data_IF_693366214269
#
_entry.id   IF_693366214269
#
_cell.length_a   1.000
_cell.length_b   1.000
_cell.length_c   1.000
_cell.angle_alpha   90.00
_cell.angle_beta   90.00
_cell.angle_gamma   90.00
#
_symmetry.space_group_name_H-M   'P 1'
#
loop_
_entity.id
_entity.type
_entity.pdbx_description
1 polymer ?
#
# COMPACT_ATOMS: atom_id res chain seq x y z
N UNK A 1 -15.50 8.34 -6.17
CA UNK A 1 -15.47 8.53 -8.19
C UNK A 1 -15.14 7.62 -9.18
N UNK A 2 -15.68 7.78 -10.37
CA UNK A 2 -15.85 6.54 -11.49
C UNK A 2 -14.58 7.46 -12.24
N UNK A 3 -13.75 6.29 -12.63
CA UNK A 3 -12.55 6.70 -13.35
C UNK A 3 -12.33 6.14 -14.86
N UNK A 4 -11.88 6.29 -15.23
CA UNK A 4 -11.84 5.68 -16.96
C UNK A 4 -10.45 4.73 -17.03
N UNK A 5 -10.35 3.14 -16.94
CA UNK A 5 -9.46 2.85 -17.26
C UNK A 5 -8.08 3.06 -17.88
N UNK A 6 -7.13 3.21 -18.14
CA UNK A 6 -6.18 2.48 -16.80
C UNK A 6 -6.15 3.85 -15.54
N UNK A 7 -5.92 3.27 -14.40
CA UNK A 7 -6.39 3.40 -13.19
C UNK A 7 -5.07 3.10 -12.10
N UNK A 8 -4.25 4.14 -11.56
CA UNK A 8 -3.75 3.92 -10.98
C UNK A 8 -3.90 4.41 -8.57
N UNK A 9 -3.87 4.27 -7.95
CA UNK A 9 -4.13 4.93 -6.78
C UNK A 9 -3.01 4.88 -6.21
N UNK A 10 -2.40 6.14 -5.63
CA UNK A 10 -1.20 5.27 -4.33
C UNK A 10 -1.87 6.29 -2.62
N UNK A 11 -0.84 5.35 -1.78
CA UNK A 11 -1.26 5.84 -0.54
C UNK A 11 0.80 6.03 0.10
N UNK A 12 1.37 7.47 0.88
CA UNK A 12 2.23 7.67 0.94
C UNK A 12 1.88 7.17 2.97
N UNK A 13 1.11 6.65 3.30
CA UNK A 13 0.75 5.77 4.58
C UNK A 13 -0.56 7.01 5.51
N UNK A 14 -1.32 7.05 6.55
CA UNK A 14 -2.26 7.01 7.16
C UNK A 14 -1.26 7.28 9.10
N UNK A 15 -1.38 8.41 9.39
CA UNK A 15 -0.85 8.99 10.61
C UNK A 15 -0.89 10.39 10.64
N UNK A 16 -0.18 10.76 12.08
CA UNK A 16 0.13 12.50 12.10
C UNK A 16 0.45 13.10 11.30
N UNK A 17 1.30 12.52 10.73
CA UNK A 17 2.44 13.86 9.67
C UNK A 17 3.04 14.99 10.34
N UNK A 18 3.43 14.95 11.64
CA UNK A 18 3.40 16.46 12.54
C UNK A 18 4.71 16.72 12.23
N UNK A 19 5.50 16.12 11.38
CA UNK A 19 6.93 16.38 10.95
C UNK A 19 7.56 16.18 9.51
N UNK A 20 6.56 16.27 8.70
CA UNK A 20 6.86 16.44 7.43
C UNK A 20 6.40 16.89 6.39
N UNK A 21 7.15 17.78 6.06
CA UNK A 21 7.06 18.56 4.91
C UNK A 21 5.99 17.91 3.91
N UNK A 22 4.99 18.93 3.78
CA UNK A 22 3.85 17.95 2.85
C UNK A 22 4.27 18.28 1.40
N UNK A 23 4.92 19.68 0.79
CA UNK A 23 5.11 19.24 -0.46
C UNK A 23 5.80 18.51 -0.82
N UNK A 24 7.29 17.95 -0.11
CA UNK A 24 7.62 16.85 -0.73
C UNK A 24 7.49 15.65 -0.71
N UNK A 25 6.22 15.19 0.45
CA UNK A 25 4.94 14.15 0.34
C UNK A 25 4.35 13.88 -1.08
N UNK A 26 3.89 15.30 -1.16
CA UNK A 26 2.88 15.60 -2.80
C UNK A 26 3.91 15.39 -3.80
N UNK A 27 5.21 16.03 -4.08
CA UNK A 27 6.06 15.84 -4.97
C UNK A 27 6.28 14.25 -5.24
N UNK A 28 7.10 13.42 -4.39
CA UNK A 28 7.30 12.27 -4.04
C UNK A 28 5.64 11.08 -4.87
N UNK A 29 4.77 11.60 -4.48
CA UNK A 29 3.90 10.66 -4.92
C UNK A 29 3.57 10.92 -6.24
N UNK A 30 3.63 12.32 -6.86
CA UNK A 30 3.37 12.66 -8.47
C UNK A 30 4.64 11.82 -8.69
N UNK A 31 5.85 11.65 -8.45
CA UNK A 31 6.54 11.06 -9.09
C UNK A 31 6.32 9.53 -9.07
N UNK A 32 5.68 9.19 -8.45
CA UNK A 32 5.65 7.52 -8.21
C UNK A 32 4.17 7.34 -8.60
N UNK A 33 3.59 7.97 -9.37
CA UNK A 33 2.40 8.08 -9.77
C UNK A 33 2.55 8.09 -11.42
N UNK A 34 3.56 9.13 -12.20
CA UNK A 34 4.31 8.91 -13.16
C UNK A 34 4.79 7.69 -13.21
N UNK A 35 5.77 7.10 -12.86
CA UNK A 35 5.86 5.93 -12.61
C UNK A 35 5.42 4.68 -12.95
N UNK A 36 4.65 4.80 -12.10
CA UNK A 36 3.76 3.36 -12.09
C UNK A 36 2.70 3.56 -13.21
N UNK A 37 2.08 4.62 -13.09
CA UNK A 37 1.55 4.76 -14.45
C UNK A 37 1.98 4.51 -15.82
N UNK A 38 3.04 4.23 -16.10
CA UNK A 38 4.25 5.10 -17.47
C UNK A 38 3.92 2.88 -17.66
N UNK A 39 4.30 2.30 -16.60
CA UNK A 39 3.63 0.47 -16.62
C UNK A 39 2.59 -0.08 -17.73
N UNK A 40 1.55 1.05 -18.14
CA UNK A 40 0.41 0.80 -18.45
C UNK A 40 0.39 0.48 -19.91
N UNK A 41 1.87 1.11 -20.60
CA UNK A 41 2.08 1.00 -22.14
C UNK A 41 2.41 -0.09 -22.46
N UNK A 42 3.30 -1.20 -21.84
CA UNK A 42 3.72 -2.21 -22.01
C UNK A 42 3.48 -3.47 -20.48
N UNK A 43 3.13 -3.16 -19.83
CA UNK A 43 2.65 -3.71 -18.77
C UNK A 43 1.91 -4.10 -18.07
N UNK A 44 0.92 -4.10 -16.99
CA UNK A 44 0.28 -4.54 -16.86
C UNK A 44 -0.17 -3.50 -14.88
N UNK A 45 -1.56 -3.88 -14.79
CA UNK A 45 -1.92 -3.59 -13.33
C UNK A 45 -0.94 -4.04 -12.27
N UNK A 46 -0.03 -5.11 -12.58
CA UNK A 46 1.10 -5.39 -11.59
C UNK A 46 2.08 -4.61 -11.61
N UNK A 47 2.67 -4.68 -12.52
CA UNK A 47 4.49 -3.37 -13.08
C UNK A 47 3.81 -2.40 -12.57
N UNK A 48 2.33 -1.86 -12.68
CA UNK A 48 2.09 -0.25 -12.33
C UNK A 48 1.77 -0.59 -10.70
N UNK A 49 1.84 -1.48 -10.00
CA UNK A 49 1.83 -1.52 -8.93
C UNK A 49 3.25 -1.67 -8.35
N UNK A 50 3.76 -2.23 -8.64
CA UNK A 50 5.57 -2.61 -8.56
C UNK A 50 6.21 -1.41 -8.69
N UNK A 51 6.08 -0.73 -9.73
CA UNK A 51 6.87 0.47 -9.86
C UNK A 51 6.90 1.95 -9.24
N UNK A 52 5.50 1.63 -8.73
CA UNK A 52 4.93 2.78 -8.18
C UNK A 52 5.52 2.97 -6.50
N UNK A 53 5.02 1.52 -6.16
CA UNK A 53 5.65 1.71 -4.75
C UNK A 53 7.43 1.37 -4.95
N UNK A 54 8.04 0.69 -5.76
CA UNK A 54 9.23 1.21 -5.48
C UNK A 54 9.75 2.53 -5.94
N UNK A 55 9.22 3.48 -6.43
CA UNK A 55 9.62 4.88 -6.37
C UNK A 55 9.40 5.63 -5.16
N UNK A 56 7.92 5.18 -4.22
CA UNK A 56 7.72 5.46 -2.91
C UNK A 56 8.93 5.01 -2.06
N UNK A 57 9.50 3.77 -2.15
CA UNK A 57 10.67 2.86 -1.33
C UNK A 57 11.94 4.11 -1.99
N UNK A 58 12.08 4.08 -3.19
CA UNK A 58 13.49 5.04 -2.92
C UNK A 58 13.76 6.56 -2.72
N UNK A 59 12.69 7.14 -2.78
CA UNK A 59 11.93 8.71 -2.45
C UNK A 59 12.79 8.77 -0.76
N UNK A 60 13.19 7.75 -0.35
CA UNK A 60 13.83 8.06 1.30
C UNK A 60 12.12 9.16 2.10
N UNK A 61 11.45 9.56 1.42
CA UNK A 61 9.86 10.64 2.51
C UNK A 61 9.60 9.86 3.40
N UNK A 62 8.95 8.18 2.94
CA UNK A 62 8.24 7.35 3.37
C UNK A 62 8.52 6.41 4.16
N UNK A 63 8.33 5.71 5.32
CA UNK A 63 8.45 4.41 5.55
C UNK A 63 8.45 3.13 4.97
N UNK A 64 9.28 3.50 4.29
CA UNK A 64 9.45 2.09 3.00
C UNK A 64 10.80 1.89 2.59
N UNK A 65 11.45 1.05 2.14
CA UNK A 65 12.82 1.08 1.51
C UNK A 65 14.02 2.14 2.07
N UNK A 66 14.14 3.17 1.24
CA UNK A 66 15.54 3.95 2.14
C UNK A 66 14.59 4.66 3.17
N UNK A 67 13.61 4.79 3.44
CA UNK A 67 12.78 5.80 4.41
C UNK A 67 12.50 4.88 5.57
N UNK A 68 13.13 3.51 5.40
CA UNK A 68 12.23 2.56 6.14
C UNK A 68 12.89 2.86 8.06
N UNK A 69 11.70 3.25 8.88
CA UNK A 69 12.56 3.11 10.67
C UNK A 69 13.12 2.12 11.09
N UNK A 70 14.20 2.16 12.18
CA UNK A 70 14.79 1.56 12.63
C UNK A 70 14.01 0.87 13.80
N UNK A 71 14.29 -0.58 13.74
CA UNK A 71 14.28 -1.72 15.12
C UNK A 71 14.78 -1.23 16.06
N UNK A 72 14.42 -1.76 17.11
CA UNK A 72 14.58 -1.49 18.84
C UNK A 72 16.38 -1.79 19.24
N UNK A 73 17.02 -2.39 18.16
CA UNK A 73 18.68 -2.57 18.10
C UNK A 73 18.86 -1.95 17.15
N UNK A 74 18.16 -0.80 16.14
CA UNK A 74 19.50 0.16 15.26
C UNK A 74 19.32 -0.53 14.21
N UNK A 75 18.33 -1.77 13.83
CA UNK A 75 18.50 -2.79 12.81
C UNK A 75 17.53 -1.84 11.72
N UNK A 76 17.41 -2.27 10.38
CA UNK A 76 16.62 -1.83 9.44
C UNK A 76 15.70 -3.47 9.03
N UNK A 77 15.13 -3.56 9.46
CA UNK A 77 14.09 -4.45 8.70
C UNK A 77 12.42 -4.11 7.64
N UNK A 78 12.66 -4.62 6.47
CA UNK A 78 11.49 -4.70 5.79
C UNK A 78 10.02 -5.45 5.26
N UNK A 79 8.94 -5.33 5.42
CA UNK A 79 7.78 -6.35 4.77
C UNK A 79 7.41 -5.21 3.61
N UNK A 80 7.06 -6.54 2.58
CA UNK A 80 6.47 -5.91 1.58
C UNK A 80 5.10 -7.06 0.80
N UNK A 81 4.17 -6.87 0.03
CA UNK A 81 3.50 -8.04 -0.54
C UNK A 81 2.83 -7.28 -1.58
N UNK A 82 2.34 -8.32 -1.97
CA UNK A 82 1.54 -7.73 -3.51
C UNK A 82 0.85 -9.12 -4.01
N UNK A 83 -0.35 -8.66 -4.68
CA UNK A 83 -1.24 -9.87 -5.44
C UNK A 83 -1.96 -9.08 -6.43
N UNK A 84 -2.06 -10.17 -7.15
CA UNK A 84 -2.65 -10.20 -8.95
C UNK A 84 -4.09 -10.58 -9.14
N UNK A 85 -5.10 -10.38 -8.89
CA UNK A 85 -6.28 -10.40 -8.77
C UNK A 85 -6.62 -11.45 -9.64
N UNK A 86 -6.59 -11.62 -10.71
CA UNK A 86 -6.69 -12.23 -11.95
C UNK A 86 -6.70 -13.62 -11.47
N UNK A 87 -5.59 -13.97 -11.26
CA UNK A 87 -5.13 -15.62 -10.50
C UNK A 87 -5.20 -15.71 -9.85
N UNK A 88 -5.11 -14.66 -8.36
CA UNK A 88 -4.85 -14.57 -7.44
C UNK A 88 -3.54 -14.84 -6.93
N UNK A 89 -2.72 -14.70 -7.39
CA UNK A 89 -1.55 -14.58 -7.11
C UNK A 89 -0.83 -14.03 -6.50
N UNK A 90 -0.04 -14.16 -5.31
CA UNK A 90 0.41 -13.62 -4.54
C UNK A 90 2.03 -13.64 -4.18
N UNK A 91 2.63 -12.78 -4.01
CA UNK A 91 3.89 -12.57 -3.14
C UNK A 91 4.43 -11.93 -2.50
N UNK A 92 5.18 -12.39 -0.96
CA UNK A 92 5.23 -11.67 0.21
C UNK A 92 6.53 -11.54 0.70
N UNK A 93 7.37 -11.25 1.20
CA UNK A 93 8.31 -10.76 1.97
C UNK A 93 8.39 -10.16 3.24
N UNK A 94 9.24 -10.38 4.21
CA UNK A 94 8.93 -10.41 5.75
C UNK A 94 10.58 -10.47 6.19
N UNK A 95 10.84 -9.42 6.89
CA UNK A 95 11.54 -9.20 8.00
C UNK A 95 13.30 -9.34 6.92
N UNK A 96 13.22 -8.47 5.91
CA UNK A 96 14.16 -8.14 4.90
C UNK A 96 14.61 -6.96 5.12
N UNK A 97 16.58 -6.73 4.13
CA UNK A 97 16.70 -5.49 3.71
C UNK A 97 17.17 -5.78 2.69
N UNK A 98 16.40 -4.73 1.78
CA UNK A 98 16.34 -4.65 0.45
C UNK A 98 16.51 -3.24 -0.26
N UNK A 99 16.91 -3.06 -0.90
CA UNK A 99 16.70 -1.48 -1.49
C UNK A 99 15.49 -1.08 -1.98
N UNK A 100 14.51 -2.16 -2.39
CA UNK A 100 13.16 -2.18 -2.68
C UNK A 100 12.11 -3.61 -2.36
N UNK A 101 11.68 -3.57 -1.17
CA UNK A 101 11.24 -4.94 -0.84
C UNK A 101 10.11 -5.29 -1.59
N UNK A 102 9.54 -4.28 -2.23
CA UNK A 102 8.20 -4.75 -3.29
C UNK A 102 8.91 -5.61 -4.36
N UNK A 103 9.77 -5.30 -4.97
CA UNK A 103 10.82 -5.86 -6.11
C UNK A 103 11.16 -7.52 -5.78
N UNK A 104 11.47 -7.80 -4.86
CA UNK A 104 11.32 -8.60 -3.78
C UNK A 104 10.30 -9.68 -3.39
N UNK A 105 9.39 -9.17 -3.60
CA UNK A 105 7.53 -9.61 -3.29
C UNK A 105 7.44 -10.33 -4.43
N UNK A 106 7.44 -9.21 -5.45
CA UNK A 106 7.18 -9.83 -7.46
C UNK A 106 7.60 -10.64 -7.68
N UNK A 107 9.36 -10.83 -7.03
CA UNK A 107 9.88 -12.40 -7.49
C UNK A 107 9.58 -13.59 -6.69
N UNK A 108 9.23 -13.69 -5.41
CA UNK A 108 8.82 -14.41 -5.19
C UNK A 108 7.21 -14.51 -5.95
N UNK A 109 6.26 -13.83 -6.15
CA UNK A 109 4.92 -14.12 -7.09
C UNK A 109 5.84 -14.52 -8.13
N UNK A 110 6.90 -13.70 -8.77
CA UNK A 110 6.70 -14.77 -10.54
C UNK A 110 7.28 -15.99 -10.04
N UNK A 111 8.05 -16.25 -9.35
CA UNK A 111 8.18 -18.00 -9.03
C UNK A 111 6.98 -19.01 -8.83
N UNK A 112 6.36 -18.31 -8.13
CA UNK A 112 5.05 -19.29 -7.94
C UNK A 112 5.12 -20.41 -7.33
N UNK A 113 5.90 -20.76 -6.30
CA UNK A 113 6.64 -21.90 -5.78
C UNK A 113 5.70 -21.58 -4.16
N UNK A 114 6.13 -20.29 -3.42
CA UNK A 114 5.46 -19.43 -2.13
C UNK A 114 5.13 -18.14 -2.36
N UNK A 115 4.08 -18.08 -1.39
CA UNK A 115 3.77 -16.56 -0.98
C UNK A 115 4.31 -16.02 -0.02
N UNK A 116 5.23 -16.32 1.24
CA UNK A 116 5.45 -15.49 1.77
C UNK A 116 6.62 -16.38 1.86
N UNK A 117 8.09 -15.37 1.87
CA UNK A 117 9.27 -15.61 2.62
C UNK A 117 9.97 -14.30 3.44
N UNK A 118 10.26 -15.36 4.75
CA UNK A 118 10.98 -14.29 5.62
C UNK A 118 12.72 -14.22 5.99
N UNK A 119 12.90 -13.51 6.06
CA UNK A 119 14.41 -13.03 6.06
C UNK A 119 15.18 -13.63 4.94
N UNK A 120 15.21 -13.45 3.72
CA UNK A 120 15.78 -14.22 2.57
C UNK A 120 16.60 -13.73 1.96
N UNK A 121 16.22 -11.83 2.49
CA UNK A 121 17.36 -11.20 1.64
C UNK A 121 17.81 -10.37 2.80
N UNK A 122 19.51 -9.90 2.60
CA UNK A 122 19.93 -9.06 3.59
C UNK A 122 20.77 -7.92 2.59
N UNK A 123 20.79 -7.33 2.15
CA UNK A 123 21.44 -6.19 1.37
C UNK A 123 22.08 -4.99 2.15
N UNK A 124 23.56 -4.58 1.86
CA UNK A 124 24.00 -3.32 2.52
C UNK A 124 23.38 -2.27 1.46
N UNK A 125 22.73 -1.40 1.92
CA UNK A 125 21.90 -0.53 1.65
C UNK A 125 22.18 1.00 2.38
N UNK A 126 22.58 1.76 1.43
CA UNK A 126 22.42 3.48 1.98
C UNK A 126 20.93 3.66 2.23
N UNK A 127 20.54 3.95 3.63
CA UNK A 127 19.39 4.59 4.24
C UNK A 127 19.60 5.85 4.44
N UNK A 128 18.50 6.29 4.38
CA UNK A 128 18.27 8.00 4.00
C UNK A 128 17.99 8.42 5.56
N UNK A 129 17.55 9.39 5.95
CA UNK A 129 17.32 9.79 7.27
C UNK A 129 16.46 9.56 7.56
N UNK A 130 16.53 8.37 8.65
CA UNK A 130 15.26 7.94 9.28
C UNK A 130 14.80 8.09 10.30
N UNK A 131 14.81 9.58 11.33
CA UNK A 131 14.47 10.35 11.83
C UNK A 131 12.88 10.88 12.06
N UNK A 132 12.16 10.37 11.23
CA UNK A 132 10.69 10.74 10.54
C UNK A 132 9.97 9.65 11.07
N UNK A 133 8.58 9.93 11.32
CA UNK A 133 7.44 8.98 11.72
C UNK A 133 6.94 8.83 10.11
N UNK A 134 7.75 8.25 9.34
CA UNK A 134 7.29 7.89 7.88
C UNK A 134 6.14 6.48 8.66
N UNK A 135 4.93 6.21 7.29
CA UNK A 135 4.38 5.54 6.98
C UNK A 135 4.48 4.43 5.92
N UNK A 136 3.55 3.29 6.18
CA UNK A 136 3.75 2.32 5.05
C UNK A 136 2.97 3.28 4.17
N UNK A 137 3.85 2.33 2.70
CA UNK A 137 3.02 3.22 1.52
C UNK A 137 2.52 1.58 0.68
N UNK A 138 1.76 1.98 -0.38
CA UNK A 138 0.71 0.54 -0.85
C UNK A 138 0.05 1.38 -2.27
N UNK A 139 -0.42 1.19 -3.14
CA UNK A 139 -0.81 0.88 -4.37
C UNK A 139 -1.72 0.33 -4.77
N UNK A 140 -3.16 0.53 -5.63
CA UNK A 140 -3.98 -0.26 -6.32
C UNK A 140 -3.95 0.24 -7.55
N UNK A 141 -3.96 -0.87 -8.87
CA UNK A 141 -3.54 -0.51 -9.81
C UNK A 141 -4.94 -0.89 -10.81
N UNK A 142 -5.52 -0.19 -11.84
CA UNK A 142 -6.78 -1.06 -12.57
C UNK A 142 -6.04 -0.87 -13.66
N UNK A 143 -5.66 -1.90 -14.94
CA UNK A 143 -5.35 -1.59 -16.29
C UNK A 143 -6.59 -1.93 -17.31
N UNK A 144 -6.20 -2.04 -18.56
CA UNK A 144 -7.21 -1.47 -19.84
C UNK A 144 -7.99 -3.36 -19.80
N UNK A 145 -7.29 -4.26 -19.79
CA UNK A 145 -8.00 -5.31 -19.44
C UNK A 145 -9.13 -5.47 -18.47
N UNK A 146 -9.03 -4.93 -17.67
CA UNK A 146 -9.87 -5.13 -16.43
C UNK A 146 -9.21 -5.75 -15.39
N UNK A 147 -7.95 -5.92 -15.09
CA UNK A 147 -7.66 -6.73 -14.07
C UNK A 147 -6.80 -5.93 -13.14
N UNK A 148 -6.76 -6.32 -11.40
CA UNK A 148 -7.01 -5.38 -10.72
C UNK A 148 -5.41 -5.98 -9.71
N UNK A 149 -4.66 -4.92 -9.36
CA UNK A 149 -3.38 -5.66 -8.26
C UNK A 149 -3.27 -4.56 -7.45
N UNK A 150 -2.78 -5.15 -6.28
CA UNK A 150 -2.85 -4.60 -4.95
C UNK A 150 -1.18 -4.54 -4.40
N UNK A 151 -0.41 -3.31 -3.49
CA UNK A 151 0.42 -3.87 -3.26
C UNK A 151 0.68 -2.58 -1.53
N UNK A 152 1.70 -3.25 -0.99
CA UNK A 152 2.29 -2.60 0.38
C UNK A 152 3.59 -2.58 0.50
N UNK A 153 4.59 -1.50 1.04
CA UNK A 153 5.88 -1.50 1.19
C UNK A 153 6.05 -0.85 2.33
N UNK A 154 7.12 -1.24 3.66
CA UNK A 154 6.77 -0.91 5.33
C UNK A 154 8.15 -0.94 5.48
N UNK A 155 8.92 0.00 6.63
CA UNK A 155 9.83 -0.61 7.56
C UNK A 155 9.17 -0.51 8.68
N UNK A 156 8.01 -0.60 8.97
CA UNK A 156 6.84 -1.58 9.92
C UNK A 156 6.95 -0.35 11.22
N UNK A 157 6.76 -0.74 12.76
CA UNK A 157 6.60 0.57 13.46
C UNK A 157 8.02 0.50 14.15
N UNK A 158 8.40 1.97 14.28
CA UNK A 158 9.23 2.33 14.80
C UNK A 158 9.95 2.21 16.16
N UNK A 159 11.19 1.32 16.80
CA UNK A 159 11.14 0.34 17.95
C UNK A 159 10.78 -1.07 18.08
N UNK A 160 9.99 -1.41 16.94
CA UNK A 160 9.55 -3.00 16.65
C UNK A 160 10.77 -3.57 17.59
N UNK A 161 10.60 -4.81 17.63
CA UNK A 161 11.15 -5.54 18.06
C UNK A 161 12.12 -6.67 16.73
N UNK A 162 13.53 -6.54 16.55
CA UNK A 162 13.79 -7.57 15.61
C UNK A 162 12.68 -8.91 15.30
N UNK A 163 12.84 -9.12 14.06
CA UNK A 163 11.75 -10.01 13.53
C UNK A 163 10.63 -10.19 13.45
N UNK A 164 10.10 -8.92 13.53
CA UNK A 164 8.32 -8.27 13.87
C UNK A 164 8.12 -8.33 12.23
N UNK A 165 6.97 -8.69 12.36
CA UNK A 165 6.05 -8.92 10.78
C UNK A 165 5.20 -8.28 11.14
N UNK A 166 4.52 -6.76 10.57
CA UNK A 166 3.34 -6.30 10.30
C UNK A 166 1.87 -6.74 9.18
N UNK A 167 1.17 -5.92 9.03
CA UNK A 167 0.15 -6.50 8.25
C UNK A 167 0.32 -6.09 6.84
N UNK A 168 1.74 -5.16 6.28
CA UNK A 168 2.25 -5.15 4.92
C UNK A 168 2.15 -6.46 4.34
N UNK A 169 3.10 -7.34 4.64
CA UNK A 169 3.07 -8.80 3.97
C UNK A 169 2.24 -10.24 3.87
N UNK A 170 0.95 -9.41 4.83
CA UNK A 170 -0.66 -10.29 4.52
C UNK A 170 -1.39 -9.75 3.98
N UNK A 171 -1.57 -10.91 2.91
CA UNK A 171 -2.74 -10.98 1.93
C UNK A 171 -4.07 -10.73 3.32
N UNK A 172 -4.87 -9.97 2.41
CA UNK A 172 -6.46 -9.46 3.26
C UNK A 172 -6.05 -8.91 4.32
N UNK A 173 -4.86 -8.76 4.85
CA UNK A 173 -4.33 -7.59 6.30
C UNK A 173 -4.00 -6.17 5.35
N UNK A 174 -2.85 -6.36 4.83
CA UNK A 174 -2.37 -4.87 4.77
C UNK A 174 -2.41 -4.67 3.05
N UNK A 175 -2.90 -5.66 2.37
CA UNK A 175 -3.49 -5.61 0.53
C UNK A 175 -4.53 -6.86 0.46
N UNK A 176 -5.38 -6.64 -0.55
CA UNK A 176 -6.15 -7.72 -1.38
C UNK A 176 -6.33 -7.65 -2.63
N UNK A 177 -6.32 -7.94 -3.63
CA UNK A 177 -7.07 -8.04 -4.79
C UNK A 177 -7.55 -9.24 -5.27
N UNK A 178 -8.49 -8.99 -6.14
CA UNK A 178 -9.43 -9.78 -6.78
C UNK A 178 -9.71 -9.46 -8.02
N UNK A 179 -10.94 -10.31 -8.92
CA UNK A 179 -11.14 -9.87 -9.97
C UNK A 179 -12.56 -8.26 -9.91
N UNK A 180 -12.53 -8.53 -8.76
CA UNK A 180 -13.91 -7.57 -7.90
C UNK A 180 -13.18 -6.35 -7.57
N UNK A 181 -12.49 -5.77 -6.67
CA UNK A 181 -11.47 -5.23 -6.21
C UNK A 181 -10.11 -5.41 -5.52
N UNK A 182 -9.50 -4.25 -5.69
CA UNK A 182 -8.03 -4.62 -4.99
C UNK A 182 -7.77 -3.07 -4.10
N UNK A 183 -7.56 -3.24 -2.88
CA UNK A 183 -7.22 -2.63 -1.57
C UNK A 183 -5.88 -2.83 -1.21
N UNK A 184 -5.51 -1.73 -0.54
CA UNK A 184 -4.46 -1.38 0.38
C UNK A 184 -4.14 -0.73 1.19
N UNK A 185 -4.01 -0.98 2.61
CA UNK A 185 -4.09 -0.91 3.90
C UNK A 185 -3.08 0.05 4.58
N UNK A 186 -2.44 0.79 5.66
CA UNK A 186 -1.91 1.25 6.16
C UNK A 186 -2.33 1.40 7.78
N UNK A 187 -1.47 1.74 8.63
CA UNK A 187 -1.59 2.08 10.11
C UNK A 187 -1.07 0.95 11.03
N UNK A 188 -1.67 0.91 11.96
CA UNK A 188 -1.24 -0.04 13.54
C UNK A 188 -1.68 -1.05 12.78
N UNK A 189 -0.20 -2.43 12.43
CA UNK A 189 -0.25 -3.46 11.86
C UNK A 189 -0.77 -4.53 12.67
N UNK A 190 -0.53 -4.07 14.29
CA UNK A 190 -0.76 -5.51 14.71
C UNK A 190 -3.01 -5.18 14.87
N UNK A 191 -3.63 -4.42 14.81
CA UNK A 191 -5.00 -3.90 14.84
C UNK A 191 -5.27 -4.88 13.19
N UNK A 192 -4.54 -3.95 12.55
CA UNK A 192 -5.18 -4.78 10.70
C UNK A 192 -4.82 -6.11 10.57
N UNK A 193 -3.75 -6.78 11.27
CA UNK A 193 -3.76 -8.39 11.15
C UNK A 193 -4.90 -8.90 12.06
N UNK A 194 -5.68 -8.20 12.89
CA UNK A 194 -6.68 -8.78 13.64
C UNK A 194 -7.89 -8.97 12.76
N UNK A 195 -8.21 -7.67 11.93
CA UNK A 195 -9.36 -7.75 11.49
C UNK A 195 -9.48 -8.07 9.87
N UNK A 196 -8.30 -7.93 9.50
CA UNK A 196 -8.01 -8.44 7.61
C UNK A 196 -8.70 -7.42 7.34
N UNK A 197 -9.15 -6.07 7.38
CA UNK A 197 -10.07 -4.94 6.61
C UNK A 197 -9.95 -5.08 5.14
N UNK A 198 -8.89 -5.14 4.23
CA UNK A 198 -8.66 -5.63 2.66
C UNK A 198 -9.64 -6.92 2.55
N UNK A 199 -9.39 -7.76 3.09
CA UNK A 199 -10.05 -9.14 2.81
C UNK A 199 -11.60 -8.69 3.30
N UNK A 200 -11.74 -7.90 3.83
CA UNK A 200 -13.62 -8.05 4.47
C UNK A 200 -14.04 -6.77 3.14
N UNK A 201 -13.42 -5.88 2.45
CA UNK A 201 -13.81 -5.36 1.69
C UNK A 201 -14.36 -5.73 0.26
N UNK A 202 -13.51 -7.37 -0.11
CA UNK A 202 -13.28 -7.56 -0.71
C UNK A 202 -14.89 -8.77 -0.71
N UNK A 203 -15.25 -9.05 0.59
CA UNK A 203 -16.05 -10.00 0.67
C UNK A 203 -17.65 -9.23 0.66
N UNK A 204 -17.55 -8.02 1.42
CA UNK A 204 -18.87 -7.05 1.19
C UNK A 204 -18.71 -6.81 -0.75
N UNK A 205 -17.67 -6.56 -1.26
CA UNK A 205 -17.99 -6.43 -2.47
C UNK A 205 -18.75 -7.56 -3.72
N UNK A 206 -18.13 -8.98 -3.13
CA UNK A 206 -19.07 -10.05 -3.06
C UNK A 206 -20.45 -9.92 -3.10
N UNK A 207 -20.46 -9.81 -1.88
CA UNK A 207 -21.88 -9.79 -1.58
C UNK A 207 -22.95 -8.30 -2.42
N UNK A 208 -22.67 -7.53 -3.25
CA UNK A 208 -22.69 -6.45 -4.17
C UNK A 208 -22.96 -5.18 -3.58
N UNK A 209 -22.37 -5.16 -2.26
CA UNK A 209 -21.89 -3.81 -1.40
C UNK A 209 -21.69 -3.05 -2.65
N UNK A 210 -22.26 -1.41 -2.92
CA UNK A 210 -21.42 -0.45 -3.49
C UNK A 210 -19.13 -0.01 -2.94
N UNK A 211 -18.52 0.23 -3.65
CA UNK A 211 -17.18 0.19 -3.10
C UNK A 211 -17.45 1.08 -1.86
N UNK A 212 -18.05 2.28 -1.90
CA UNK A 212 -17.96 3.14 -0.82
C UNK A 212 -18.07 2.86 0.45
N UNK A 213 -19.53 1.94 0.34
CA UNK A 213 -20.11 1.76 1.35
C UNK A 213 -19.34 0.37 2.03
N UNK A 214 -18.68 -0.53 1.03
CA UNK A 214 -18.16 -1.27 1.83
C UNK A 214 -16.95 -0.52 2.78
N UNK A 215 -15.81 0.25 2.08
CA UNK A 215 -15.27 0.68 2.69
C UNK A 215 -15.53 1.55 3.75
N UNK A 216 -17.13 2.77 3.73
CA UNK A 216 -17.02 2.91 5.48
C UNK A 216 -17.77 2.25 5.86
N UNK A 217 -18.45 0.90 6.12
CA UNK A 217 -18.88 -0.12 6.37
C UNK A 217 -17.33 -0.91 7.44
N UNK A 218 -16.74 -1.22 6.83
CA UNK A 218 -14.86 -1.83 7.61
C UNK A 218 -14.40 -0.82 7.92
N UNK A 219 -14.12 0.63 7.81
CA UNK A 219 -13.87 2.18 8.27
C UNK A 219 -14.23 1.98 9.84
N UNK A 220 -15.97 2.03 9.81
CA UNK A 220 -16.81 2.22 11.01
C UNK A 220 -16.39 1.43 11.94
N UNK A 221 -16.33 0.26 11.49
CA UNK A 221 -16.19 -1.45 12.36
C UNK A 221 -15.37 -1.01 12.90
N UNK A 222 -13.77 -0.80 12.21
CA UNK A 222 -12.85 -1.04 12.50
C UNK A 222 -12.72 0.33 13.97
N UNK A 223 -12.81 0.91 13.57
CA UNK A 223 -12.83 2.37 14.35
C UNK A 223 -14.08 2.25 15.77
N UNK A 224 -14.54 1.58 15.85
CA UNK A 224 -15.57 1.28 16.90
C UNK A 224 -14.80 0.33 17.52
N UNK A 225 -14.39 -0.91 16.99
CA UNK A 225 -13.93 -1.87 17.74
C UNK A 225 -12.28 -1.46 18.91
N UNK A 226 -11.31 -0.45 17.29
CA UNK A 226 -9.85 0.20 18.22
C UNK A 226 -10.07 1.56 18.42
N UNK A 227 -10.79 1.96 18.17
CA UNK A 227 -10.70 4.10 18.16
C UNK A 227 -10.23 4.62 17.08
N UNK A 228 -9.58 5.38 16.92
CA UNK A 228 -8.94 6.71 15.81
C UNK A 228 -7.37 6.11 15.74
N UNK A 229 -6.91 7.32 15.13
CA UNK A 229 -5.48 7.01 14.64
C UNK A 229 -4.91 5.83 14.10
N UNK A 230 -5.42 5.21 13.66
CA UNK A 230 -4.54 3.45 13.51
C UNK A 230 -5.40 3.05 12.28
N UNK A 231 -6.10 3.42 11.35
CA UNK A 231 -6.31 2.89 9.86
C UNK A 231 -6.47 4.26 8.92
N UNK A 232 -5.76 3.79 7.92
CA UNK A 232 -5.72 4.10 6.64
C UNK A 232 -6.48 3.26 5.29
N UNK A 233 -6.99 3.41 4.33
CA UNK A 233 -7.10 2.36 3.37
C UNK A 233 -7.34 3.06 2.27
N UNK A 234 -6.68 2.60 0.67
CA UNK A 234 -7.35 3.32 -0.67
C UNK A 234 -8.13 1.94 -1.06
N UNK A 235 -8.71 1.59 -2.48
CA UNK A 235 -9.50 0.52 -2.92
C UNK A 235 -9.97 1.12 -4.32
N UNK A 236 -9.86 0.26 -4.87
CA UNK A 236 -10.37 0.46 -6.62
C UNK A 236 -11.04 -0.90 -6.81
N UNK A 237 -12.23 -0.27 -7.46
CA UNK A 237 -13.09 -1.72 -8.27
C UNK A 237 -12.91 -1.59 -10.01
N UNK A 238 -13.21 -3.10 -10.31
CA UNK A 238 -12.72 -3.15 -11.76
C UNK A 238 -14.11 -2.31 -12.89
N UNK A 239 -15.00 -2.14 -11.94
CA UNK A 239 -15.18 -0.58 -12.70
C UNK A 239 -14.98 0.52 -12.79
N UNK A 240 -13.86 1.13 -12.23
CA UNK A 240 -13.06 2.33 -11.95
C UNK A 240 -13.82 3.12 -10.65
N UNK A 241 -14.21 2.33 -10.06
CA UNK A 241 -14.85 3.83 -8.60
C UNK A 241 -13.59 3.42 -8.00
N UNK A 242 -13.15 4.67 -7.61
CA UNK A 242 -11.86 4.81 -6.62
C UNK A 242 -12.49 5.42 -4.84
N UNK A 243 -12.15 4.69 -3.87
CA UNK A 243 -12.51 5.40 -2.58
C UNK A 243 -10.97 5.33 -1.84
N UNK A 244 -11.03 6.03 -1.02
CA UNK A 244 -10.10 6.08 0.41
C UNK A 244 -10.78 6.75 1.53
N UNK A 245 -10.01 5.98 2.40
CA UNK A 245 -10.60 6.41 4.02
C UNK A 245 -9.72 6.27 4.78
N UNK A 246 -9.70 7.12 5.90
CA UNK A 246 -8.43 7.20 7.32
C UNK A 246 -9.23 7.48 8.16
N UNK A 247 -8.72 6.79 9.38
CA UNK A 247 -9.16 7.88 10.55
C UNK A 247 -8.19 8.54 11.44
N UNK A 248 -7.22 8.65 10.95
CA UNK A 248 -5.75 9.54 11.15
C UNK A 248 -5.84 10.82 11.24
N UNK A 249 -4.75 11.53 11.86
CA UNK A 249 -4.39 13.10 10.92
C UNK A 249 -4.49 12.75 9.73
N UNK A 250 -3.66 12.61 8.93
CA UNK A 250 -3.35 12.87 7.14
C UNK A 250 -3.20 11.70 6.58
N UNK A 251 -3.28 11.36 5.65
CA UNK A 251 -2.96 10.04 4.75
C UNK A 251 -2.73 10.80 3.45
N UNK A 252 -1.34 10.80 2.79
CA UNK A 252 -0.89 11.75 1.90
C UNK A 252 -1.06 10.42 0.68
N UNK A 253 -2.07 10.82 -0.41
CA UNK A 253 -2.80 9.48 -1.16
C UNK A 253 -2.11 10.63 -2.74
N UNK A 254 -2.55 9.22 -3.88
CA UNK A 254 -2.92 10.27 -5.63
C UNK A 254 -3.47 9.26 -6.11
N UNK A 255 -4.03 10.01 -7.15
CA UNK A 255 -4.50 9.04 -8.82
C UNK A 255 -4.00 9.83 -9.69
N UNK A 256 -3.90 8.57 -10.50
CA UNK A 256 -3.50 9.27 -11.90
C UNK A 256 -4.57 8.16 -12.88
N UNK A 257 -5.17 8.57 -13.88
CA UNK A 257 -6.37 7.69 -14.42
C UNK A 257 -6.11 8.39 -16.09
N UNK A 258 -6.90 7.97 -17.07
CA UNK A 258 -6.44 8.45 -18.95
C UNK A 258 -7.36 9.51 -18.52
N UNK A 259 -6.64 10.75 -18.58
CA UNK A 259 -7.23 12.13 -18.60
C UNK A 259 -6.55 13.34 -17.54
N UNK A 260 -6.46 12.74 -15.86
CA UNK A 260 -5.73 13.22 -15.40
C UNK A 260 -4.99 12.62 -13.98
N UNK A 261 -4.52 13.35 -12.96
CA UNK A 261 -3.90 13.13 -11.79
C UNK A 261 -4.41 14.02 -10.61
N UNK A 262 -4.32 13.92 -9.75
CA UNK A 262 -4.84 14.18 -7.92
C UNK A 262 -4.26 13.65 -7.00
N UNK A 263 -3.49 14.79 -6.44
CA UNK A 263 -2.85 14.21 -4.96
C UNK A 263 -3.40 15.04 -3.89
N UNK A 264 -3.82 14.45 -2.75
CA UNK A 264 -4.22 14.97 -1.52
C UNK A 264 -3.25 14.60 -0.13
N UNK A 265 -3.66 15.34 0.20
CA UNK A 265 -2.55 15.10 2.26
C UNK A 265 -3.46 14.52 3.63
N UNK A 266 -4.77 15.70 3.41
CA UNK A 266 -4.96 15.59 4.66
C UNK A 266 -6.88 15.77 4.69
N UNK A 267 -7.01 16.25 3.13
CA UNK A 267 -8.84 16.17 2.63
C UNK A 267 -8.98 14.85 2.87
N UNK A 268 -10.75 14.64 3.57
CA UNK A 268 -10.89 13.46 3.55
C UNK A 268 -12.46 13.08 2.82
N UNK A 269 -12.20 12.00 2.44
CA UNK A 269 -13.12 11.61 1.65
C UNK A 269 -13.25 12.13 0.28
N UNK A 270 -11.90 12.30 -0.10
CA UNK A 270 -11.07 12.68 -1.86
C UNK A 270 -10.26 11.49 -2.52
N UNK A 271 -10.96 10.80 -3.80
CA UNK A 271 -10.25 10.76 -4.55
C UNK A 271 -10.89 10.83 -5.79
#
# INVERSE_FOLDING_TARGET
>A
MRYNSPVLVIHGGAGSWRNMERDRALKALRESLERGYGEFRAGSSLEAVVEAIASMEDSGIFNAGRGSVKNSEGGVEMDAGLMYGKTLSVGSVGSIRARNPIRRAYEVLKQGRHVLMVRTVWEDIEMGDNSRDGNTVGAVALDEQGNLSAGTSTGGIRGKLPGRVGDSPVPGAGFYATTRVAVSCTGIGELILRLLPAKEIDMLRAMGYPLDESVRAVMGKFTETFGRDNLGLIALDYQGYASASFNTGAMPRGIKWNGGEKVFFDEVDQL
#
